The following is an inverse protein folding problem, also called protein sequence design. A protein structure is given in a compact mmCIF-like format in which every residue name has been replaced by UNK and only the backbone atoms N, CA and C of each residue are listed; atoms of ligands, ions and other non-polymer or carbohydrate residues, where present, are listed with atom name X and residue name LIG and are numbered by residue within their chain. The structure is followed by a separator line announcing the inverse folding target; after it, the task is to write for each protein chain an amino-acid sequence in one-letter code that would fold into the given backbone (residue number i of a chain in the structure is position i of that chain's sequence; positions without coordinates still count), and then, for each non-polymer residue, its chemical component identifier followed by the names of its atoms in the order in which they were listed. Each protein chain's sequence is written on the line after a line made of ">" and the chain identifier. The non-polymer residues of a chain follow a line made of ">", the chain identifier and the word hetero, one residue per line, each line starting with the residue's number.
data_IF_051927440796
#
_entry.id   IF_051927440796
#
_cell.length_a   1.000
_cell.length_b   1.000
_cell.length_c   1.000
_cell.angle_alpha   90.00
_cell.angle_beta   90.00
_cell.angle_gamma   90.00
#
_symmetry.space_group_name_H-M   'P 1'
#
loop_
_entity.id
_entity.type
_entity.pdbx_description
1 polymer ?
#
# COMPACT_ATOMS: atom_id res chain seq x y z
N UNK A 1 -8.72 1.07 3.67
CA UNK A 1 -9.90 1.83 3.40
C UNK A 1 -9.72 3.49 5.16
N UNK A 2 -9.58 4.10 4.53
CA UNK A 2 -9.70 5.72 5.25
C UNK A 2 -10.17 6.49 5.74
N UNK A 3 -10.64 4.87 7.60
CA UNK A 3 -12.09 5.57 7.98
C UNK A 3 -10.88 6.76 8.87
N UNK A 4 -11.28 7.96 9.15
CA UNK A 4 -10.88 8.73 9.94
C UNK A 4 -11.17 7.97 11.42
N UNK A 5 -10.39 8.43 12.61
CA UNK A 5 -10.11 7.91 13.86
C UNK A 5 -11.58 8.28 14.68
N UNK A 6 -12.12 9.49 14.39
CA UNK A 6 -13.38 10.02 15.29
C UNK A 6 -14.69 8.81 14.57
N UNK A 7 -14.53 8.73 13.90
CA UNK A 7 -15.63 7.78 13.23
C UNK A 7 -15.54 6.00 13.54
N UNK A 8 -14.10 6.06 14.01
CA UNK A 8 -14.09 4.62 14.54
C UNK A 8 -14.86 4.08 15.84
N UNK A 9 -15.16 5.03 16.51
CA UNK A 9 -16.37 4.50 17.64
C UNK A 9 -17.67 3.79 17.02
N UNK A 10 -18.52 4.42 15.55
CA UNK A 10 -19.91 4.33 15.37
C UNK A 10 -19.31 2.81 14.77
N UNK A 11 -18.38 2.71 13.59
CA UNK A 11 -18.22 1.37 13.24
C UNK A 11 -17.82 0.53 14.71
N UNK A 12 -17.17 0.77 15.90
CA UNK A 12 -16.87 -0.49 16.68
C UNK A 12 -18.27 -1.08 17.73
N UNK A 13 -19.21 0.05 17.52
CA UNK A 13 -20.57 -0.16 18.03
C UNK A 13 -21.42 -0.61 16.80
N UNK A 14 -21.11 -0.45 15.64
CA UNK A 14 -22.11 -1.97 14.30
C UNK A 14 -22.05 -2.78 14.35
N UNK A 15 -20.11 -2.93 14.95
CA UNK A 15 -19.16 -4.52 14.95
C UNK A 15 -20.10 -5.36 16.36
N UNK A 16 -19.98 -4.56 17.31
CA UNK A 16 -21.00 -4.94 18.93
C UNK A 16 -22.05 -5.34 18.35
N UNK A 17 -23.21 -4.48 17.66
CA UNK A 17 -24.07 -4.85 17.59
C UNK A 17 -24.37 -6.47 16.66
N UNK A 18 -24.15 -6.60 15.54
CA UNK A 18 -23.68 -7.14 14.58
C UNK A 18 -23.18 -8.73 15.46
N UNK A 19 -22.65 -8.73 16.94
CA UNK A 19 -22.11 -9.96 17.59
C UNK A 19 -23.22 -10.03 18.31
N UNK A 20 -23.53 -9.12 18.92
CA UNK A 20 -24.64 -9.41 19.85
C UNK A 20 -26.03 -9.37 19.31
N UNK A 21 -26.07 -9.82 17.92
CA UNK A 21 -27.54 -10.27 17.29
C UNK A 21 -27.37 -12.08 17.25
N UNK A 22 -25.96 -12.86 18.17
CA UNK A 22 -25.59 -14.09 18.08
C UNK A 22 -25.16 -13.97 17.14
N UNK A 23 -23.91 -13.63 16.44
CA UNK A 23 -23.04 -13.94 15.20
C UNK A 23 -21.97 -13.35 15.93
N UNK A 24 -20.43 -14.49 15.34
CA UNK A 24 -19.09 -14.52 15.72
C UNK A 24 -18.69 -13.35 14.53
N UNK A 25 -17.59 -12.35 14.88
CA UNK A 25 -16.81 -11.72 14.02
C UNK A 25 -15.78 -11.70 14.56
N UNK A 26 -15.05 -12.41 13.39
CA UNK A 26 -13.59 -11.95 13.36
C UNK A 26 -13.05 -11.15 12.70
N UNK A 27 -12.21 -9.97 12.87
CA UNK A 27 -11.60 -8.70 12.39
C UNK A 27 -9.90 -8.75 12.13
N UNK A 28 -9.20 -8.62 11.47
CA UNK A 28 -7.93 -8.65 10.97
C UNK A 28 -7.91 -6.86 11.04
N UNK A 29 -6.77 -6.23 11.80
CA UNK A 29 -7.23 -5.19 12.06
C UNK A 29 -5.40 -4.84 12.53
N UNK A 30 -5.20 -3.26 13.04
CA UNK A 30 -4.11 -2.95 13.38
C UNK A 30 -4.13 -1.53 14.54
N UNK A 31 -5.56 -1.32 14.41
CA UNK A 31 -5.80 0.45 14.79
C UNK A 31 -5.84 -0.28 16.46
N UNK A 32 -5.56 0.13 17.63
CA UNK A 32 -5.39 0.54 19.07
C UNK A 32 -6.70 0.68 19.50
N UNK A 33 -7.56 1.54 19.16
CA UNK A 33 -8.87 1.75 19.85
C UNK A 33 -10.00 0.07 20.05
N UNK A 34 -9.73 -0.30 18.01
CA UNK A 34 -10.06 -1.80 17.83
C UNK A 34 -9.75 -2.93 19.02
N UNK A 35 -8.42 -2.65 18.80
CA UNK A 35 -7.99 -3.81 19.88
C UNK A 35 -8.35 -3.73 20.94
N UNK A 36 -8.44 -2.54 21.54
CA UNK A 36 -8.49 -1.84 23.33
C UNK A 36 -10.08 -2.78 23.55
N UNK A 37 -11.29 -2.57 22.27
CA UNK A 37 -12.77 -2.73 22.02
C UNK A 37 -13.08 -4.45 22.32
N UNK A 38 -11.97 -4.88 21.65
CA UNK A 38 -12.86 -6.21 21.35
C UNK A 38 -12.93 -7.50 22.40
N UNK A 39 -13.43 -8.20 22.31
CA UNK A 39 -13.55 -9.07 23.46
C UNK A 39 -12.49 -9.74 23.36
N UNK A 40 -11.87 -10.39 22.33
CA UNK A 40 -10.45 -11.49 22.25
C UNK A 40 -9.88 -11.05 21.25
N UNK A 41 -8.28 -11.23 21.76
CA UNK A 41 -7.46 -10.64 20.77
C UNK A 41 -6.39 -11.84 20.52
N UNK A 42 -6.39 -12.22 19.36
CA UNK A 42 -5.16 -13.16 18.63
C UNK A 42 -4.38 -12.44 18.36
N UNK A 43 -2.75 -12.42 19.05
CA UNK A 43 -1.97 -12.07 18.34
C UNK A 43 -1.22 -13.15 17.56
N UNK A 44 -0.48 -12.87 15.99
CA UNK A 44 0.17 -13.77 15.62
C UNK A 44 1.46 -12.92 15.18
N UNK A 45 3.14 -13.98 15.33
CA UNK A 45 3.91 -13.30 15.33
C UNK A 45 5.29 -15.07 15.54
N UNK A 46 6.28 -14.53 15.93
CA UNK A 46 6.90 -13.19 16.45
C UNK A 46 7.33 -12.49 14.82
N UNK A 47 7.68 -12.97 14.22
CA UNK A 47 7.53 -12.17 13.00
C UNK A 47 6.94 -12.12 11.70
N UNK A 48 6.84 -12.00 10.22
CA UNK A 48 6.55 -11.85 9.26
C UNK A 48 6.63 -13.23 8.34
N UNK A 49 5.75 -14.08 7.18
CA UNK A 49 6.95 -14.64 6.50
C UNK A 49 7.33 -16.18 6.86
N UNK A 50 8.54 -16.45 7.14
CA UNK A 50 9.08 -17.79 7.46
C UNK A 50 9.38 -17.82 9.52
N UNK A 51 9.62 -16.40 10.17
CA UNK A 51 9.23 -15.98 11.35
C UNK A 51 8.11 -15.94 11.91
N UNK A 52 7.05 -15.93 11.53
CA UNK A 52 5.91 -15.92 11.59
C UNK A 52 4.86 -17.06 11.99
N UNK A 53 3.53 -17.12 11.96
CA UNK A 53 2.83 -18.25 11.84
C UNK A 53 2.29 -18.96 13.19
N UNK A 54 2.89 -18.19 14.44
CA UNK A 54 2.97 -19.13 16.01
C UNK A 54 1.81 -17.85 16.56
N UNK A 55 1.17 -18.41 17.01
CA UNK A 55 0.06 -18.20 18.32
C UNK A 55 0.56 -17.41 19.22
N UNK A 56 1.65 -16.26 19.41
CA UNK A 56 2.52 -15.34 20.62
C UNK A 56 1.36 -14.68 21.56
N UNK A 57 0.23 -14.32 21.22
CA UNK A 57 -0.60 -14.34 22.59
C UNK A 57 -2.13 -14.77 22.39
N UNK A 58 -2.92 -15.50 23.05
CA UNK A 58 -4.51 -15.26 22.69
C UNK A 58 -4.83 -14.71 24.49
N UNK A 59 -6.49 -14.06 23.97
CA UNK A 59 -7.09 -13.92 25.46
C UNK A 59 -7.32 -12.63 25.69
N UNK A 60 -8.00 -11.90 26.31
CA UNK A 60 -8.82 -10.86 26.56
C UNK A 60 -7.83 -9.23 26.42
N UNK A 61 -8.12 -8.09 25.84
CA UNK A 61 -7.34 -6.99 25.72
C UNK A 61 -6.37 -6.80 27.13
N UNK A 62 -7.37 -6.65 28.28
CA UNK A 62 -6.63 -6.92 29.46
C UNK A 62 -5.14 -7.45 29.63
N UNK A 63 -5.36 -8.79 29.45
CA UNK A 63 -4.05 -9.44 29.61
C UNK A 63 -3.31 -9.50 28.47
N UNK A 64 -2.98 -9.27 27.04
CA UNK A 64 -2.22 -8.74 26.18
C UNK A 64 -1.25 -7.65 26.56
N UNK A 65 -1.36 -6.79 28.00
CA UNK A 65 -1.16 -5.67 28.26
C UNK A 65 0.48 -6.10 29.27
N UNK A 66 0.14 -7.42 29.65
CA UNK A 66 1.10 -7.91 30.69
C UNK A 66 2.12 -9.02 29.76
N UNK A 67 1.71 -9.46 28.44
CA UNK A 67 2.20 -10.31 27.58
C UNK A 67 3.59 -9.44 27.29
N UNK A 68 4.61 -10.21 27.99
CA UNK A 68 6.16 -9.87 27.01
C UNK A 68 6.54 -10.36 26.08
N UNK A 69 6.03 -11.38 25.49
CA UNK A 69 6.24 -12.12 24.13
C UNK A 69 5.52 -11.36 22.92
N UNK A 70 4.45 -10.51 23.17
CA UNK A 70 3.31 -9.91 22.07
C UNK A 70 4.17 -8.75 21.67
N UNK A 71 4.74 -8.13 20.30
CA UNK A 71 5.11 -6.93 20.45
C UNK A 71 4.04 -6.66 19.78
N UNK A 72 2.61 -6.36 19.58
CA UNK A 72 1.53 -6.40 20.03
C UNK A 72 1.38 -5.65 21.36
N UNK A 73 1.06 -6.44 22.49
CA UNK A 73 1.11 -6.01 23.95
C UNK A 73 2.33 -4.88 23.75
N UNK A 74 3.35 -4.94 24.02
CA UNK A 74 4.99 -3.96 23.89
C UNK A 74 4.07 -2.67 23.08
N UNK A 75 3.86 -2.46 22.27
CA UNK A 75 2.75 -1.26 21.66
C UNK A 75 1.63 -0.33 22.61
N UNK A 76 0.54 -1.55 22.58
CA UNK A 76 -0.03 -1.19 23.62
C UNK A 76 -0.39 -0.62 25.07
N UNK A 77 1.28 -0.88 25.68
CA UNK A 77 1.32 -0.78 26.78
C UNK A 77 2.76 0.59 26.89
N UNK A 78 2.94 0.70 25.72
CA UNK A 78 4.08 2.13 25.24
C UNK A 78 5.14 1.57 25.72
N UNK A 79 5.48 0.36 26.16
CA UNK A 79 6.99 -0.26 26.41
C UNK A 79 7.62 -0.04 24.74
N UNK A 80 6.84 -0.26 23.92
CA UNK A 80 7.69 0.08 22.07
C UNK A 80 6.90 1.54 22.19
N UNK A 81 7.19 2.06 21.00
CA UNK A 81 6.56 3.60 20.82
C UNK A 81 7.18 4.30 19.61
N UNK A 82 6.68 4.55 18.83
CA UNK A 82 7.07 5.36 17.51
C UNK A 82 7.50 6.78 17.99
N UNK A 83 8.78 6.98 17.85
CA UNK A 83 9.74 8.28 18.68
C UNK A 83 9.10 9.40 17.63
N UNK A 84 8.93 10.46 18.43
CA UNK A 84 8.60 11.60 18.04
C UNK A 84 9.66 12.61 17.81
N UNK A 85 10.19 12.92 16.12
CA UNK A 85 11.23 13.90 16.27
C UNK A 85 11.08 15.27 16.82
N UNK A 86 12.17 15.29 17.63
CA UNK A 86 12.38 16.43 18.46
C UNK A 86 12.67 17.80 17.78
N UNK A 87 12.97 17.80 16.31
CA UNK A 87 12.81 18.75 15.42
C UNK A 87 12.19 18.27 14.16
N UNK A 88 11.46 19.73 13.94
CA UNK A 88 11.00 19.43 12.44
C UNK A 88 11.59 20.02 11.61
N UNK A 89 11.78 19.47 10.06
CA UNK A 89 12.53 20.36 8.92
C UNK A 89 12.06 21.69 9.04
N UNK A 90 12.81 22.37 8.85
CA UNK A 90 12.62 23.77 8.21
C UNK A 90 11.74 24.68 7.25
N UNK A 91 12.38 23.23 6.02
CA UNK A 91 12.35 23.08 4.67
C UNK A 91 13.06 23.81 3.89
N UNK A 92 12.76 24.13 2.66
CA UNK A 92 13.52 25.02 1.74
C UNK A 92 13.20 26.46 1.38
N UNK A 93 12.58 26.58 2.29
CA UNK A 93 11.60 28.38 1.33
C UNK A 93 10.46 28.12 0.56
N UNK A 94 10.65 26.92 -0.50
CA UNK A 94 9.98 27.11 -1.68
C UNK A 94 8.19 26.29 -0.85
N UNK A 95 7.76 26.80 -2.48
CA UNK A 95 6.16 26.73 -1.93
C UNK A 95 5.44 26.28 -3.27
N UNK A 96 4.39 25.29 -3.18
CA UNK A 96 3.23 24.82 -4.34
C UNK A 96 2.19 25.52 -3.90
N UNK A 97 1.41 26.10 -4.49
CA UNK A 97 0.41 26.92 -4.06
C UNK A 97 -0.55 26.85 -5.04
N UNK A 98 -1.60 26.48 -4.66
CA UNK A 98 -2.86 26.20 -5.71
C UNK A 98 -3.93 27.01 -5.30
N UNK A 99 -4.32 27.93 -5.94
CA UNK A 99 -5.55 28.60 -5.98
C UNK A 99 -6.57 28.27 -6.62
N UNK A 100 -7.96 28.79 -5.81
CA UNK A 100 -9.40 28.62 -6.35
C UNK A 100 -9.71 27.17 -7.05
N UNK A 101 -9.36 26.12 -5.68
CA UNK A 101 -9.54 24.56 -6.19
C UNK A 101 -11.11 24.64 -5.72
N UNK A 102 -11.64 24.28 -6.31
CA UNK A 102 -13.45 24.20 -6.75
C UNK A 102 -13.77 23.01 -7.50
N UNK A 103 -12.99 21.93 -7.13
CA UNK A 103 -13.61 19.83 -7.68
C UNK A 103 -14.62 19.50 -6.26
N UNK A 104 -15.68 19.16 -6.64
CA UNK A 104 -16.59 18.28 -6.03
C UNK A 104 -17.18 19.16 -4.98
N UNK A 105 -16.63 19.13 -3.33
CA UNK A 105 -17.08 19.57 -2.69
C UNK A 105 -16.00 20.84 -1.93
N UNK A 106 -14.79 21.32 -2.51
CA UNK A 106 -13.74 22.33 -2.26
C UNK A 106 -14.50 23.51 -2.17
N UNK A 107 -14.39 23.86 -1.40
CA UNK A 107 -14.79 25.67 -1.39
C UNK A 107 -14.42 26.72 -1.83
N UNK A 108 -13.34 26.89 -2.99
CA UNK A 108 -12.55 27.69 -3.66
C UNK A 108 -11.22 27.92 -2.77
N UNK A 109 -10.62 26.51 -2.56
CA UNK A 109 -9.56 26.69 -1.48
C UNK A 109 -8.12 27.42 -1.83
N UNK A 110 -7.75 28.00 -1.04
CA UNK A 110 -6.14 28.53 -1.71
C UNK A 110 -5.51 27.64 -0.60
N UNK A 111 -4.14 26.73 -0.63
CA UNK A 111 -3.41 26.13 0.04
C UNK A 111 -2.13 26.16 -0.45
N UNK A 112 -0.92 26.57 0.53
CA UNK A 112 0.21 25.74 -0.19
C UNK A 112 1.00 25.05 0.66
N UNK A 113 1.75 24.06 -0.34
CA UNK A 113 2.30 23.26 -0.11
C UNK A 113 4.05 23.34 0.36
N UNK A 114 4.88 23.10 1.47
CA UNK A 114 6.47 24.02 1.64
C UNK A 114 7.11 22.97 1.00
N UNK A 115 8.28 22.80 0.20
CA UNK A 115 8.86 21.93 -0.29
C UNK A 115 10.03 21.47 0.83
N UNK A 116 10.74 20.68 0.40
CA UNK A 116 11.66 19.57 1.40
C UNK A 116 10.88 19.82 2.58
N UNK A 117 9.97 19.32 3.33
CA UNK A 117 9.22 18.93 4.31
C UNK A 117 8.18 17.54 3.77
N UNK A 118 8.23 16.72 5.43
CA UNK A 118 6.96 15.63 5.30
C UNK A 118 5.82 16.42 5.16
N UNK A 119 5.05 16.67 4.73
CA UNK A 119 3.62 17.49 4.55
C UNK A 119 2.34 16.46 4.55
N UNK A 120 1.61 16.49 5.70
CA UNK A 120 0.03 15.41 5.67
C UNK A 120 -0.61 16.18 5.70
N UNK A 121 -1.63 15.95 5.03
CA UNK A 121 -3.02 16.15 4.01
C UNK A 121 -3.78 15.16 4.86
N UNK A 122 -4.81 15.88 6.10
CA UNK A 122 -5.48 14.91 7.28
C UNK A 122 -7.30 15.79 7.16
N UNK A 123 -8.09 14.83 7.52
CA UNK A 123 -9.34 15.59 7.92
C UNK A 123 -10.51 14.40 7.91
N UNK A 124 -11.19 14.73 8.14
CA UNK A 124 -12.85 13.70 8.12
C UNK A 124 -12.71 13.01 6.56
N UNK A 125 -13.72 11.49 6.95
CA UNK A 125 -13.91 10.98 5.40
C UNK A 125 -14.83 11.98 4.64
N UNK A 126 -14.69 11.89 3.00
CA UNK A 126 -15.25 13.32 2.59
C UNK A 126 -14.96 14.39 2.69
N UNK A 127 -13.77 14.91 3.74
CA UNK A 127 -13.77 16.30 3.40
C UNK A 127 -12.90 16.72 2.43
N UNK A 128 -12.98 15.81 1.28
CA UNK A 128 -12.25 16.41 0.04
C UNK A 128 -10.81 16.33 -0.13
N UNK A 129 -10.33 15.72 0.52
CA UNK A 129 -8.51 15.29 0.61
C UNK A 129 -8.18 14.51 -0.62
N UNK A 130 -8.68 13.50 -1.08
CA UNK A 130 -8.69 12.95 -2.22
C UNK A 130 -8.93 13.96 -3.45
N UNK A 131 -10.07 14.63 -3.38
CA UNK A 131 -10.32 15.77 -4.64
C UNK A 131 -9.20 16.54 -4.24
N UNK A 132 -8.69 16.95 -3.65
CA UNK A 132 -7.78 18.17 -3.53
C UNK A 132 -6.07 17.88 -3.80
N UNK A 133 -5.82 16.75 -3.56
CA UNK A 133 -4.67 15.73 -3.75
C UNK A 133 -4.64 14.72 -5.27
N UNK A 134 -5.66 13.95 -5.52
CA UNK A 134 -5.34 13.05 -6.14
C UNK A 134 -6.21 13.46 -7.43
N UNK A 135 -7.15 14.02 -7.20
CA UNK A 135 -7.86 14.63 -8.99
C UNK A 135 -7.67 16.30 -9.20
N UNK A 136 -6.90 16.64 -8.35
CA UNK A 136 -6.87 18.12 -8.93
C UNK A 136 -5.21 18.63 -8.58
N UNK A 137 -4.57 17.99 -7.60
CA UNK A 137 -2.83 18.76 -7.57
C UNK A 137 -2.58 17.72 -8.57
N UNK A 138 -2.46 16.49 -8.03
CA UNK A 138 -1.21 15.37 -8.86
C UNK A 138 -1.75 15.67 -10.51
N UNK A 139 -2.89 15.62 -11.01
CA UNK A 139 -3.36 15.88 -12.07
C UNK A 139 -2.78 16.74 -13.04
N UNK A 140 -2.43 18.17 -11.94
CA UNK A 140 -2.08 19.33 -12.84
C UNK A 140 -0.34 18.80 -12.93
N UNK A 141 -0.09 18.25 -11.53
CA UNK A 141 1.84 18.28 -11.34
C UNK A 141 1.80 17.20 -12.71
N UNK A 142 1.51 15.85 -12.70
CA UNK A 142 1.49 15.08 -13.67
C UNK A 142 1.58 15.66 -15.25
N UNK A 143 0.48 16.39 -15.57
CA UNK A 143 0.67 16.66 -16.76
C UNK A 143 1.57 17.82 -17.12
N UNK A 144 1.58 18.60 -16.50
CA UNK A 144 2.82 19.91 -16.81
C UNK A 144 4.44 19.18 -16.15
N UNK A 145 4.37 18.23 -15.59
CA UNK A 145 6.49 18.05 -15.23
C UNK A 145 6.33 16.63 -15.69
N UNK A 146 5.56 16.07 -15.98
CA UNK A 146 5.47 14.43 -16.97
C UNK A 146 4.89 14.38 -18.11
N UNK A 147 4.43 15.03 -18.31
CA UNK A 147 3.78 15.37 -20.05
C UNK A 147 2.71 14.31 -19.64
N UNK A 148 1.79 14.42 -18.54
CA UNK A 148 1.01 12.97 -18.92
C UNK A 148 -0.10 13.28 -19.43
N UNK A 149 -1.38 13.05 -20.18
CA UNK A 149 -3.17 12.92 -20.59
C UNK A 149 -3.27 12.95 -19.11
N UNK A 150 -3.45 14.04 -18.27
CA UNK A 150 -4.19 14.24 -17.39
C UNK A 150 -5.31 15.08 -17.41
N UNK A 151 -6.50 14.91 -16.25
CA UNK A 151 -7.89 15.98 -16.37
C UNK A 151 -7.99 16.28 -14.69
N UNK A 152 -7.26 17.90 -14.60
CA UNK A 152 -7.53 18.16 -13.33
C UNK A 152 -8.67 18.30 -12.77
N UNK A 153 -9.35 18.59 -12.02
CA UNK A 153 -10.70 18.82 -11.59
C UNK A 153 -10.25 20.75 -11.57
N UNK A 154 -11.74 21.38 -11.38
CA UNK A 154 -11.25 22.91 -11.06
C UNK A 154 -10.85 23.57 -10.78
N UNK A 155 -9.05 24.52 -10.67
CA UNK A 155 -8.77 25.07 -10.21
C UNK A 155 -8.28 26.31 -10.65
N UNK A 156 -7.99 27.56 -10.46
CA UNK A 156 -7.83 28.81 -10.91
C UNK A 156 -6.48 28.52 -11.20
N UNK A 157 -5.50 28.60 -10.74
CA UNK A 157 -4.07 28.59 -10.73
C UNK A 157 -3.54 27.75 -10.10
N UNK A 158 -1.82 27.72 -10.55
CA UNK A 158 -1.02 26.91 -9.25
C UNK A 158 0.45 27.49 -9.47
N UNK A 159 0.92 27.80 -8.44
CA UNK A 159 2.42 28.50 -8.53
C UNK A 159 3.18 27.61 -8.22
N UNK A 160 4.79 28.03 -8.52
CA UNK A 160 5.90 26.84 -7.90
C UNK A 160 6.32 25.87 -8.34
N UNK A 161 5.58 25.23 -9.58
CA UNK A 161 6.24 24.21 -10.64
C UNK A 161 6.99 24.35 -10.95
N UNK A 162 7.92 25.71 -11.06
CA UNK A 162 9.44 25.82 -11.54
C UNK A 162 10.17 25.11 -10.79
N UNK A 163 10.05 24.57 -9.35
CA UNK A 163 10.42 24.01 -8.17
C UNK A 163 10.85 22.29 -8.44
N UNK A 164 10.09 22.43 -9.02
CA UNK A 164 9.70 20.66 -9.11
C UNK A 164 10.11 19.61 -10.92
N UNK A 165 11.13 19.42 -10.52
CA UNK A 165 10.86 18.38 -11.87
C UNK A 165 10.31 17.63 -12.19
N UNK A 166 9.86 16.23 -11.38
CA UNK A 166 8.63 15.28 -11.41
C UNK A 166 7.90 15.39 -10.68
N UNK A 167 6.66 14.50 -10.39
CA UNK A 167 5.67 13.81 -9.54
C UNK A 167 5.71 13.00 -10.07
N UNK A 168 5.39 11.96 -8.56
CA UNK A 168 5.23 10.71 -8.55
C UNK A 168 3.87 10.40 -7.24
N UNK A 169 3.58 9.66 -7.44
CA UNK A 169 2.22 8.99 -7.03
C UNK A 169 2.51 7.77 -6.39
N UNK A 170 2.75 7.18 -5.28
CA UNK A 170 2.54 6.10 -4.89
C UNK A 170 1.04 5.70 -3.93
N UNK A 171 0.41 5.30 -5.06
CA UNK A 171 -1.01 4.37 -4.63
C UNK A 171 -0.85 3.22 -4.37
N UNK A 172 -2.36 2.34 -4.00
CA UNK A 172 -2.86 1.52 -3.24
C UNK A 172 -3.26 -0.01 -4.61
N UNK A 173 -2.48 0.59 -5.60
CA UNK A 173 -3.09 -0.31 -7.08
C UNK A 173 -2.17 -1.53 -6.96
N UNK A 174 -2.85 -3.05 -6.98
CA UNK A 174 -2.16 -4.11 -7.16
C UNK A 174 -0.47 -3.46 -8.15
N UNK A 175 0.45 -4.30 -7.65
CA UNK A 175 1.80 -3.70 -8.55
C UNK A 175 1.35 -4.58 -9.67
N UNK A 176 0.62 -5.14 -10.16
CA UNK A 176 0.06 -5.71 -11.28
C UNK A 176 -0.76 -6.73 -11.17
N UNK A 177 -1.95 -6.97 -12.00
CA UNK A 177 -2.68 -7.69 -12.51
C UNK A 177 -3.02 -9.42 -12.80
N UNK A 178 -1.39 -9.69 -13.07
CA UNK A 178 -1.09 -11.35 -13.78
C UNK A 178 -0.31 -11.54 -12.89
N UNK A 179 -0.27 -13.06 -12.83
CA UNK A 179 1.32 -14.26 -11.88
C UNK A 179 2.70 -13.18 -12.39
N UNK A 180 2.65 -12.91 -13.40
CA UNK A 180 3.82 -12.29 -13.92
C UNK A 180 4.78 -10.95 -13.69
N UNK A 181 3.66 -10.55 -12.71
CA UNK A 181 4.00 -8.98 -11.92
C UNK A 181 4.36 -9.55 -10.47
N UNK A 182 5.71 -9.47 -10.26
CA UNK A 182 5.81 -10.01 -8.55
C UNK A 182 7.11 -8.69 -8.63
N UNK A 183 7.75 -8.85 -6.98
CA UNK A 183 8.75 -8.10 -6.43
C UNK A 183 9.89 -7.57 -7.17
N UNK A 184 10.55 -8.79 -7.75
CA UNK A 184 11.84 -8.84 -8.78
C UNK A 184 11.29 -8.19 -10.34
N UNK A 185 10.22 -8.48 -10.60
CA UNK A 185 10.12 -7.93 -12.08
C UNK A 185 9.63 -6.05 -11.88
N UNK A 186 8.95 -6.08 -10.82
CA UNK A 186 8.27 -4.53 -10.55
C UNK A 186 10.00 -3.10 -10.34
N UNK A 187 10.56 -3.90 -9.50
CA UNK A 187 11.71 -3.59 -8.84
C UNK A 187 12.84 -3.26 -9.79
N UNK A 188 12.44 -4.00 -10.74
CA UNK A 188 13.83 -4.62 -12.26
C UNK A 188 14.79 -5.23 -11.89
N UNK A 189 14.91 -5.70 -10.57
CA UNK A 189 16.49 -6.44 -10.03
C UNK A 189 15.84 -7.91 -10.92
N UNK A 190 15.14 -8.12 -11.65
CA UNK A 190 14.89 -9.29 -12.15
C UNK A 190 15.71 -9.78 -13.52
N UNK A 191 15.84 -8.31 -14.20
CA UNK A 191 16.62 -7.88 -15.44
C UNK A 191 18.27 -8.44 -14.91
N UNK A 192 18.69 -7.86 -14.12
CA UNK A 192 20.03 -8.21 -13.49
C UNK A 192 20.18 -9.46 -13.30
N UNK A 193 19.33 -10.36 -12.44
CA UNK A 193 19.44 -11.75 -12.48
C UNK A 193 19.42 -12.50 -13.86
N UNK A 194 19.09 -12.24 -14.49
CA UNK A 194 18.68 -13.06 -15.78
C UNK A 194 20.42 -12.33 -16.76
N UNK A 195 20.40 -11.28 -16.43
CA UNK A 195 21.73 -11.27 -17.38
C UNK A 195 23.16 -12.38 -16.11
N UNK A 196 22.97 -11.89 -14.49
CA UNK A 196 24.11 -12.96 -14.04
C UNK A 196 23.78 -14.36 -14.65
N UNK A 197 22.12 -14.97 -14.85
CA UNK A 197 22.48 -16.37 -15.36
C UNK A 197 22.96 -16.75 -16.88
N UNK A 198 22.52 -15.96 -17.44
CA UNK A 198 23.49 -15.74 -19.10
C UNK A 198 25.09 -15.83 -19.41
N UNK A 199 25.20 -15.15 -17.84
CA UNK A 199 26.53 -15.33 -18.17
C UNK A 199 27.57 -16.19 -17.62
N UNK A 200 26.83 -17.47 -16.94
CA UNK A 200 27.72 -18.45 -16.56
C UNK A 200 27.78 -19.53 -17.20
N UNK A 201 29.43 -20.46 -17.06
CA UNK A 201 29.83 -21.06 -18.44
C UNK A 201 28.56 -22.39 -19.17
N UNK A 202 27.72 -23.00 -18.60
CA UNK A 202 26.80 -23.84 -18.93
C UNK A 202 26.41 -22.70 -20.42
N UNK A 203 25.66 -21.63 -19.97
CA UNK A 203 24.71 -20.61 -20.34
C UNK A 203 25.55 -20.06 -22.01
N UNK A 204 26.58 -19.97 -21.31
CA UNK A 204 27.83 -19.54 -22.81
C UNK A 204 27.73 -20.81 -23.52
N UNK A 205 28.17 -21.50 -23.28
CA UNK A 205 28.35 -23.26 -23.98
C UNK A 205 26.94 -23.44 -24.78
N UNK A 206 25.95 -23.17 -23.87
CA UNK A 206 24.41 -23.43 -24.74
C UNK A 206 24.19 -22.37 -25.66
N UNK A 207 24.50 -21.33 -25.75
CA UNK A 207 24.12 -19.89 -26.02
C UNK A 207 22.92 -19.11 -25.59
N UNK A 208 22.24 -19.72 -24.26
CA UNK A 208 22.04 -18.83 -23.72
C UNK A 208 22.31 -17.40 -22.97
N UNK A 209 20.92 -16.30 -23.52
CA UNK A 209 20.89 -14.92 -23.50
C UNK A 209 20.05 -14.96 -22.20
N UNK A 210 20.27 -13.72 -21.65
CA UNK A 210 18.71 -13.08 -20.85
C UNK A 210 17.69 -13.71 -20.90
N UNK A 211 17.14 -13.55 -22.29
CA UNK A 211 15.64 -14.21 -22.39
C UNK A 211 15.62 -15.39 -21.90
N UNK A 212 16.95 -16.27 -22.38
CA UNK A 212 16.21 -17.90 -21.86
C UNK A 212 15.96 -17.84 -20.35
N UNK A 213 16.24 -16.64 -19.57
CA UNK A 213 15.60 -16.70 -18.02
C UNK A 213 14.43 -16.08 -17.60
N UNK A 214 13.94 -15.76 -18.99
CA UNK A 214 12.81 -14.72 -18.66
C UNK A 214 11.37 -15.74 -18.95
N UNK A 215 10.45 -15.77 -18.10
CA UNK A 215 9.04 -16.54 -18.16
C UNK A 215 8.43 -15.68 -19.38
N UNK A 216 8.45 -14.17 -19.77
CA UNK A 216 7.64 -13.71 -20.77
C UNK A 216 8.14 -13.73 -21.82
N UNK A 217 8.70 -14.56 -22.26
CA UNK A 217 9.24 -14.58 -23.84
C UNK A 217 9.17 -16.33 -23.89
N UNK A 218 9.05 -16.67 -24.89
CA UNK A 218 9.37 -18.23 -25.26
C UNK A 218 10.52 -18.48 -25.31
N UNK A 219 11.06 -19.30 -25.37
CA UNK A 219 12.30 -20.12 -25.39
C UNK A 219 12.49 -20.70 -23.78
N UNK A 220 12.43 -20.26 -23.22
CA UNK A 220 13.05 -20.98 -21.50
C UNK A 220 11.85 -21.12 -20.95
N UNK A 221 11.06 -20.33 -20.50
CA UNK A 221 9.76 -20.80 -19.81
C UNK A 221 9.00 -22.13 -19.91
N UNK A 222 8.02 -22.50 -18.64
CA UNK A 222 7.15 -23.49 -19.80
C UNK A 222 5.97 -23.16 -20.52
N UNK A 223 6.09 -23.73 -21.57
CA UNK A 223 4.86 -23.55 -22.29
C UNK A 223 3.38 -23.98 -22.04
N UNK A 224 3.16 -24.82 -21.00
CA UNK A 224 2.27 -25.02 -20.64
C UNK A 224 1.62 -24.16 -19.90
N UNK A 225 1.84 -23.46 -19.10
CA UNK A 225 1.35 -22.44 -18.49
C UNK A 225 1.96 -21.40 -19.29
N UNK A 226 2.69 -21.18 -20.23
CA UNK A 226 3.09 -19.71 -21.00
C UNK A 226 4.18 -18.84 -19.94
N UNK A 227 5.01 -20.06 -18.81
CA UNK A 227 5.67 -19.14 -17.79
C UNK A 227 4.83 -18.59 -16.82
N UNK A 228 3.49 -18.90 -16.31
CA UNK A 228 2.95 -18.29 -15.13
C UNK A 228 3.31 -19.07 -14.25
N UNK A 229 3.30 -20.48 -14.67
CA UNK A 229 3.81 -21.68 -13.12
C UNK A 229 2.20 -21.71 -12.45
N UNK A 230 1.36 -21.36 -12.49
CA UNK A 230 0.18 -21.27 -12.56
C UNK A 230 -1.01 -21.14 -13.18
N UNK A 231 -2.08 -22.05 -13.74
CA UNK A 231 -3.05 -22.19 -14.53
C UNK A 231 -4.40 -21.23 -13.69
N UNK A 232 -5.30 -20.46 -14.45
CA UNK A 232 -6.30 -20.01 -14.38
C UNK A 232 -7.18 -21.14 -14.38
N UNK A 233 -8.38 -21.66 -13.44
CA UNK A 233 -9.51 -22.23 -13.83
C UNK A 233 -10.67 -21.40 -13.48
N UNK A 234 -11.67 -21.05 -14.47
CA UNK A 234 -12.75 -20.22 -14.21
C UNK A 234 -13.60 -20.91 -13.64
N UNK A 235 -14.45 -20.14 -13.13
CA UNK A 235 -15.97 -20.86 -12.29
C UNK A 235 -16.72 -20.18 -11.90
N UNK A 236 -18.24 -20.97 -12.21
CA UNK A 236 -19.35 -20.10 -13.04
C UNK A 236 -19.65 -19.47 -11.84
N UNK A 237 -19.76 -19.52 -10.45
CA UNK A 237 -20.55 -18.90 -9.50
C UNK A 237 -19.50 -18.48 -8.86
N UNK A 238 -17.99 -19.13 -8.23
CA UNK A 238 -17.48 -19.12 -7.39
C UNK A 238 -16.08 -17.89 -8.16
N UNK A 239 -15.23 -17.22 -7.40
CA UNK A 239 -13.79 -16.46 -7.28
C UNK A 239 -12.96 -17.70 -8.27
N UNK A 240 -12.39 -17.07 -9.17
CA UNK A 240 -11.58 -18.17 -9.95
C UNK A 240 -10.54 -18.57 -9.25
N UNK A 241 -10.11 -19.79 -9.67
CA UNK A 241 -8.96 -20.67 -8.78
C UNK A 241 -7.91 -21.07 -9.29
N UNK A 242 -6.63 -20.58 -9.01
CA UNK A 242 -5.44 -21.00 -9.60
C UNK A 242 -4.71 -22.02 -9.13
N UNK A 243 -4.70 -22.91 -9.96
CA UNK A 243 -3.55 -24.47 -9.52
C UNK A 243 -2.29 -24.35 -10.45
N UNK A 244 -1.08 -25.21 -9.67
CA UNK A 244 0.25 -25.20 -10.23
C UNK A 244 0.15 -25.66 -11.26
N UNK A 245 1.11 -25.46 -12.53
CA UNK A 245 1.33 -25.99 -13.47
C UNK A 245 1.69 -27.61 -13.12
N UNK A 246 1.79 -28.39 -13.59
CA UNK A 246 1.87 -29.93 -13.49
C UNK A 246 3.20 -30.28 -14.27
N UNK A 247 3.60 -29.65 -15.27
CA UNK A 247 4.65 -29.68 -16.28
C UNK A 247 5.62 -28.96 -15.33
#
# INVERSE_FOLDING_TARGET
>A
IGLHPRDNGRLLNSLKKLRDLGNSIVVVEHDQETMKSADQIIDLGPGAGEHGGEIVFSGTPKRILTSSTSITGQYLTGKKAIPIPSNRRNGNGKLLTVTGARGNNLKEIEVSFPLGKMVVVTGVSGSGKSTLLNETIFPVLSKELNHARAYPLHHESMSGLEYLDKVIEIDQKPIGRTPRSNPATYTGVFTFIRDLFSQLPESKIRGYKPGRFSFNVKGGRCESCEGDGIIKIEMNFLPDVYVTCEV
#
